data_IF_097886944104
#
_entry.id   IF_097886944104
#
_cell.length_a   1.000
_cell.length_b   1.000
_cell.length_c   1.000
_cell.angle_alpha   90.00
_cell.angle_beta   90.00
_cell.angle_gamma   90.00
#
_symmetry.space_group_name_H-M   'P 1'
#
loop_
_entity.id
_entity.type
_entity.pdbx_description
1 polymer ?
#
# COMPACT_ATOMS: atom_id res chain seq x y z
N UNK A 1 9.48 2.34 -20.53
CA UNK A 1 9.70 2.58 -19.32
C UNK A 1 9.58 1.54 -18.48
N UNK A 2 10.48 0.48 -18.16
CA UNK A 2 10.16 -0.32 -16.86
C UNK A 2 9.94 0.76 -15.54
N UNK A 3 8.51 -0.15 -14.85
CA UNK A 3 8.81 0.40 -13.73
C UNK A 3 10.10 0.48 -12.48
N UNK A 4 10.94 1.11 -12.40
CA UNK A 4 11.77 0.87 -11.59
C UNK A 4 11.49 0.11 -10.39
N UNK A 5 12.56 -0.69 -10.15
CA UNK A 5 11.81 -1.90 -9.04
C UNK A 5 12.39 -1.53 -7.41
N UNK A 6 12.58 0.09 -7.13
CA UNK A 6 12.76 1.08 -6.03
C UNK A 6 11.47 1.38 -5.71
N UNK A 7 10.52 1.38 -6.48
CA UNK A 7 8.87 1.90 -6.05
C UNK A 7 8.33 0.84 -5.92
N UNK A 8 8.46 -0.23 -5.61
CA UNK A 8 7.39 -1.36 -5.50
C UNK A 8 7.65 -1.90 -4.09
N UNK A 9 6.54 -2.21 -2.95
CA UNK A 9 7.01 -2.45 -1.89
C UNK A 9 6.02 -3.78 -1.51
N UNK A 10 6.42 -4.90 -1.28
CA UNK A 10 5.76 -6.02 -0.93
C UNK A 10 5.04 -5.34 0.58
N UNK A 11 3.75 -5.65 0.82
CA UNK A 11 3.54 -5.92 1.48
C UNK A 11 3.16 -7.34 2.81
N UNK A 12 4.05 -7.30 3.70
CA UNK A 12 4.29 -8.16 4.77
C UNK A 12 3.28 -7.75 6.44
N UNK A 13 2.29 -8.21 6.13
CA UNK A 13 1.09 -7.92 7.39
C UNK A 13 2.08 -7.94 8.76
N UNK A 14 2.30 -9.20 9.00
CA UNK A 14 3.45 -9.33 10.39
C UNK A 14 4.61 -8.18 10.50
N UNK A 15 5.69 -8.51 9.60
CA UNK A 15 6.33 -7.37 9.88
C UNK A 15 6.39 -5.69 9.52
N UNK A 16 5.52 -5.00 8.75
CA UNK A 16 4.91 -3.66 8.94
C UNK A 16 4.14 -3.73 10.42
N UNK A 17 3.82 -4.69 10.92
CA UNK A 17 2.80 -4.79 12.42
C UNK A 17 4.38 -4.28 13.69
N UNK A 18 5.25 -5.03 13.65
CA UNK A 18 6.24 -5.30 14.04
C UNK A 18 6.92 -3.95 14.28
N UNK A 19 7.59 -3.63 12.79
CA UNK A 19 8.01 -1.99 12.77
C UNK A 19 7.49 -1.18 11.58
N UNK A 20 5.69 -0.65 11.94
CA UNK A 20 5.26 0.21 11.36
C UNK A 20 6.01 1.83 11.12
N UNK A 21 7.39 2.03 11.53
CA UNK A 21 7.72 2.97 11.58
C UNK A 21 8.71 2.86 10.59
N UNK A 22 9.43 1.88 10.40
CA UNK A 22 10.26 1.21 8.54
C UNK A 22 9.52 1.19 7.66
N UNK A 23 7.73 0.48 8.20
CA UNK A 23 7.41 0.31 6.74
C UNK A 23 6.43 1.78 6.34
N UNK A 24 6.81 2.89 6.98
CA UNK A 24 6.64 4.45 6.95
C UNK A 24 7.38 5.05 6.06
N UNK A 25 8.77 4.56 6.60
CA UNK A 25 10.19 5.01 5.96
C UNK A 25 10.38 4.40 4.86
N UNK A 26 10.27 3.25 4.65
CA UNK A 26 10.33 2.80 3.34
C UNK A 26 9.71 3.77 2.37
N UNK A 27 8.28 3.66 2.31
CA UNK A 27 7.63 4.04 1.87
C UNK A 27 7.65 5.31 1.76
N UNK A 28 8.35 6.25 2.07
CA UNK A 28 8.47 7.79 1.66
C UNK A 28 9.56 7.68 1.03
N UNK A 29 10.27 6.88 1.24
CA UNK A 29 12.20 7.03 0.61
C UNK A 29 11.45 6.27 -0.92
N UNK A 30 10.31 5.72 -0.98
CA UNK A 30 10.00 4.79 -2.36
C UNK A 30 9.65 6.49 -2.99
N UNK A 31 8.64 7.24 -2.47
CA UNK A 31 8.10 8.64 -3.13
C UNK A 31 8.92 9.23 -3.94
N UNK A 32 10.62 9.32 -3.85
CA UNK A 32 11.62 10.03 -4.37
C UNK A 32 11.53 9.56 -5.80
N UNK A 33 10.44 8.43 -6.24
CA UNK A 33 9.95 7.95 -7.14
C UNK A 33 8.76 8.48 -8.46
N UNK A 34 7.88 8.79 -7.75
CA UNK A 34 7.09 9.50 -7.84
C UNK A 34 5.69 8.91 -7.82
N UNK A 35 5.79 7.50 -7.75
CA UNK A 35 4.77 6.12 -7.88
C UNK A 35 5.11 5.50 -6.61
N UNK A 36 4.44 5.10 -5.53
CA UNK A 36 4.58 3.92 -4.62
C UNK A 36 3.88 2.63 -4.62
N UNK A 37 4.65 1.84 -5.40
CA UNK A 37 3.33 0.67 -5.52
C UNK A 37 3.40 -0.27 -4.44
N UNK A 38 2.18 -1.10 -3.20
CA UNK A 38 2.60 -1.86 -2.24
C UNK A 38 1.70 -3.23 -3.15
N UNK A 39 2.60 -4.03 -3.15
CA UNK A 39 2.21 -5.46 -3.88
C UNK A 39 1.52 -6.29 -2.98
N UNK A 40 -0.05 -6.35 -2.75
CA UNK A 40 -0.75 -7.13 -1.56
C UNK A 40 -1.18 -8.57 -2.34
N UNK A 41 -0.49 -9.68 -3.04
CA UNK A 41 -0.47 -10.66 -3.58
C UNK A 41 -0.51 -12.00 -2.81
N UNK A 42 0.66 -11.61 -2.09
CA UNK A 42 0.85 -12.82 -0.75
C UNK A 42 0.10 -12.26 0.69
N UNK A 43 -0.69 -11.37 0.62
CA UNK A 43 -1.19 -11.20 2.09
C UNK A 43 -2.49 -11.89 1.29
N UNK A 44 -3.15 -12.80 2.82
CA UNK A 44 -4.23 -13.43 2.72
C UNK A 44 -5.55 -12.66 3.09
N UNK A 45 -5.61 -11.94 4.09
CA UNK A 45 -5.98 -10.71 4.69
C UNK A 45 -5.34 -9.84 5.39
N UNK A 46 -6.47 -8.47 5.66
CA UNK A 46 -5.98 -7.17 5.82
C UNK A 46 -6.56 -7.00 7.23
N UNK A 47 -5.77 -7.20 8.32
CA UNK A 47 -5.96 -6.97 9.67
C UNK A 47 -6.19 -5.11 9.90
N UNK A 48 -7.17 -4.81 10.39
CA UNK A 48 -7.79 -3.38 10.72
C UNK A 48 -6.21 -2.48 10.88
N UNK A 49 -5.72 -2.91 11.80
CA UNK A 49 -4.50 -2.05 11.74
C UNK A 49 -3.52 -2.25 10.47
N UNK A 50 -3.22 -2.76 9.75
CA UNK A 50 -2.46 -3.20 8.50
C UNK A 50 -3.38 -2.13 7.68
N UNK A 51 -4.47 -1.77 7.91
CA UNK A 51 -5.78 -0.99 6.71
C UNK A 51 -5.07 0.82 7.07
N UNK A 52 -5.43 0.33 8.10
CA UNK A 52 -4.42 1.85 8.71
C UNK A 52 -3.21 2.19 8.67
N UNK A 53 -2.61 1.28 8.98
CA UNK A 53 -1.31 1.67 8.04
C UNK A 53 -0.66 2.19 6.45
N UNK A 54 -2.00 1.28 6.14
CA UNK A 54 -2.10 1.42 4.27
C UNK A 54 -2.40 2.99 3.93
N UNK A 55 -3.29 3.65 4.67
CA UNK A 55 -4.46 4.82 4.43
C UNK A 55 -2.88 5.76 5.12
N UNK A 56 -2.38 5.56 6.35
CA UNK A 56 -1.05 6.42 6.71
C UNK A 56 -0.16 6.81 5.60
N UNK A 57 0.04 5.19 5.29
CA UNK A 57 1.58 5.23 3.86
C UNK A 57 0.70 6.35 2.70
N UNK A 58 -0.54 6.23 2.36
CA UNK A 58 -1.05 6.45 0.88
C UNK A 58 -1.20 8.57 1.37
N UNK A 59 -1.52 8.35 2.38
CA UNK A 59 -1.29 9.81 2.60
C UNK A 59 -0.56 10.74 3.08
N UNK A 60 0.81 9.86 3.64
CA UNK A 60 2.17 10.38 3.41
C UNK A 60 2.43 10.44 2.58
N UNK A 61 2.54 9.36 1.24
CA UNK A 61 2.68 9.18 0.03
C UNK A 61 2.21 10.85 -0.91
N UNK A 62 0.78 10.91 -0.65
CA UNK A 62 0.71 11.86 -1.54
C UNK A 62 0.69 13.58 -0.84
N UNK A 63 1.23 13.42 0.43
CA UNK A 63 1.22 14.87 0.70
C UNK A 63 2.36 14.88 0.89
N UNK A 64 3.77 14.24 0.37
CA UNK A 64 5.23 14.30 -0.59
C UNK A 64 5.00 14.32 -1.95
N UNK A 65 3.49 14.38 -2.56
CA UNK A 65 3.55 14.65 -4.00
C UNK A 65 3.67 13.48 -4.49
N UNK A 66 3.73 12.07 -4.35
CA UNK A 66 3.70 11.17 -5.13
C UNK A 66 2.06 10.30 -5.33
N UNK A 67 2.36 9.20 -5.79
CA UNK A 67 1.13 8.37 -6.03
C UNK A 67 1.02 7.22 -5.44
N UNK A 68 0.08 6.65 -5.24
CA UNK A 68 -0.08 5.64 -3.88
C UNK A 68 -0.79 4.50 -4.74
N UNK A 69 -0.26 3.27 -5.08
CA UNK A 69 -0.84 2.33 -5.90
C UNK A 69 -1.16 0.85 -4.72
N UNK A 70 -2.32 0.42 -4.44
CA UNK A 70 -2.34 -0.95 -4.02
C UNK A 70 -2.44 -2.00 -4.79
N UNK A 71 -1.07 -2.61 -5.76
CA UNK A 71 -1.52 -3.97 -6.72
C UNK A 71 -1.57 -5.25 -6.37
N UNK A 72 -2.29 -5.77 -6.91
CA UNK A 72 -2.72 -7.38 -6.80
C UNK A 72 -2.98 -7.56 -5.46
N UNK A 73 -4.12 -6.95 -4.97
CA UNK A 73 -4.97 -7.50 -3.90
C UNK A 73 -5.67 -9.01 -4.53
N UNK A 74 -5.19 -10.13 -2.95
CA UNK A 74 -5.55 -11.48 -3.10
C UNK A 74 -7.24 -10.78 -3.02
N UNK A 75 -8.19 -11.82 -3.63
CA UNK A 75 -9.48 -11.68 -3.43
C UNK A 75 -10.37 -12.00 -1.70
N UNK A 76 -9.05 -12.03 -1.13
CA UNK A 76 -9.73 -12.02 0.55
C UNK A 76 -9.35 -10.47 0.72
N UNK A 77 -8.24 -10.07 0.21
CA UNK A 77 -7.95 -8.54 0.44
C UNK A 77 -9.22 -7.49 -0.15
N UNK A 78 -9.54 -7.86 -1.23
CA UNK A 78 -10.37 -7.26 -1.91
C UNK A 78 -11.92 -7.25 -1.30
N UNK A 79 -12.19 -8.53 -0.70
CA UNK A 79 -13.52 -8.58 0.37
C UNK A 79 -13.21 -8.35 1.46
N UNK A 80 -11.99 -7.97 1.75
CA UNK A 80 -11.73 -7.08 3.30
C UNK A 80 -11.95 -5.51 2.90
N UNK A 81 -11.70 -4.80 1.97
CA UNK A 81 -11.87 -3.70 1.76
C UNK A 81 -13.33 -3.32 1.37
N UNK A 82 -13.94 -4.27 0.88
CA UNK A 82 -15.67 -3.97 0.45
C UNK A 82 -16.04 -4.15 1.52
N UNK A 83 -16.11 -5.14 2.69
CA UNK A 83 -16.91 -5.22 3.66
C UNK A 83 -16.77 -3.74 4.82
N UNK A 84 -15.31 -3.15 4.24
CA UNK A 84 -15.04 -1.71 5.18
C UNK A 84 -15.31 -0.56 4.34
N UNK A 85 -15.79 -0.85 2.96
CA UNK A 85 -16.71 0.17 2.40
C UNK A 85 -14.97 1.09 1.81
N UNK A 86 -14.12 0.26 1.60
CA UNK A 86 -12.48 0.98 1.50
C UNK A 86 -12.21 0.50 0.12
N UNK A 87 -13.08 -0.05 -0.95
CA UNK A 87 -12.85 -0.43 -2.38
C UNK A 87 -12.39 0.63 -3.14
N UNK A 88 -12.89 1.55 -3.17
CA UNK A 88 -12.90 2.63 -4.34
C UNK A 88 -11.57 3.55 -3.56
N UNK A 89 -11.46 3.44 -2.42
CA UNK A 89 -10.48 4.12 -1.46
C UNK A 89 -9.07 3.76 -2.37
N UNK A 90 -8.94 2.14 -1.99
CA UNK A 90 -7.59 1.63 -2.39
C UNK A 90 -7.72 1.00 -4.17
N UNK A 91 -8.60 1.32 -4.91
CA UNK A 91 -8.73 1.13 -6.01
C UNK A 91 -7.64 1.71 -7.31
N UNK A 92 -7.09 1.59 -8.53
CA UNK A 92 -6.42 1.69 -8.79
C UNK A 92 -7.13 3.03 -9.69
N UNK A 93 -6.50 4.38 -9.46
CA UNK A 93 -7.20 5.58 -10.23
C UNK A 93 -6.43 5.15 -11.74
N UNK A 94 -6.94 4.51 -12.59
CA UNK A 94 -6.63 4.74 -13.70
C UNK A 94 -6.98 5.87 -14.80
N UNK A 95 -5.58 6.82 -14.28
CA UNK A 95 -6.32 8.42 -14.86
C UNK A 95 -5.69 8.09 -16.48
#
# INVERSE_FOLDING_TARGET
MEPDSRSTLRLTPDEWLDDPEAALAACREAVATGTVRVEASEARNLPAQIIQLLISVRRTVEAAGGTFLLSAPSEGIQNSLKVLGLSDYFAEVTG
#
